data_IF_610578752698
#
_entry.id   IF_610578752698
#
_cell.length_a   1.000
_cell.length_b   1.000
_cell.length_c   1.000
_cell.angle_alpha   90.00
_cell.angle_beta   90.00
_cell.angle_gamma   90.00
#
_symmetry.space_group_name_H-M   'P 1'
#
loop_
_entity.id
_entity.type
_entity.pdbx_description
1 polymer ?
#
# COMPACT_ATOMS: atom_id res chain seq x y z
N UNK A 1 19.27 33.93 53.15
CA UNK A 1 19.12 32.91 52.82
C UNK A 1 18.04 32.77 51.77
N UNK A 2 16.99 33.63 52.04
CA UNK A 2 16.04 33.25 51.12
C UNK A 2 16.43 34.05 49.35
N UNK A 3 17.32 35.09 49.07
CA UNK A 3 17.78 34.98 47.75
C UNK A 3 18.45 34.50 46.91
N UNK A 4 19.28 33.69 48.07
CA UNK A 4 19.70 31.99 47.29
C UNK A 4 18.53 31.00 46.68
N UNK A 5 17.22 30.98 47.01
CA UNK A 5 16.10 29.82 47.19
C UNK A 5 15.49 30.51 45.64
N UNK A 6 15.45 31.95 45.81
CA UNK A 6 14.57 32.47 45.12
C UNK A 6 15.83 31.77 43.00
N UNK A 7 17.03 32.23 43.07
CA UNK A 7 17.82 32.04 42.12
C UNK A 7 18.04 31.06 41.83
N UNK A 8 17.91 29.80 42.48
CA UNK A 8 17.90 28.01 42.34
C UNK A 8 15.98 27.77 41.57
N UNK A 9 15.05 28.09 42.32
CA UNK A 9 14.06 28.20 41.17
C UNK A 9 13.56 28.77 40.11
N UNK A 10 14.40 30.09 39.96
CA UNK A 10 14.38 30.57 38.79
C UNK A 10 15.41 29.63 37.45
N UNK A 11 15.93 29.22 37.71
CA UNK A 11 17.47 28.51 37.04
C UNK A 11 16.72 26.56 36.88
N UNK A 12 16.04 26.17 37.92
CA UNK A 12 15.34 25.18 37.52
C UNK A 12 13.90 25.35 36.54
N UNK A 13 13.67 26.40 36.37
CA UNK A 13 12.49 26.58 36.05
C UNK A 13 13.02 26.99 34.81
N UNK A 14 13.95 27.87 33.93
CA UNK A 14 14.77 28.33 32.78
C UNK A 14 15.12 26.66 32.61
N UNK A 15 15.19 25.97 33.07
CA UNK A 15 16.22 24.31 32.73
C UNK A 15 14.97 23.33 32.22
N UNK A 16 14.03 23.42 33.01
CA UNK A 16 13.04 22.47 32.64
C UNK A 16 12.39 23.14 31.59
N UNK A 17 12.12 24.35 30.95
CA UNK A 17 11.60 25.09 29.69
C UNK A 17 12.46 24.98 28.75
N UNK A 18 13.72 24.53 28.59
CA UNK A 18 14.83 24.16 27.85
C UNK A 18 14.91 22.72 27.62
N UNK A 19 14.80 21.61 28.56
CA UNK A 19 14.37 20.39 28.26
C UNK A 19 13.21 19.82 27.85
N UNK A 20 12.47 21.07 28.02
CA UNK A 20 10.97 20.67 27.20
C UNK A 20 10.77 21.25 26.04
N UNK A 21 11.57 22.34 25.69
CA UNK A 21 11.75 22.55 24.51
C UNK A 21 13.01 22.26 23.45
N UNK A 22 13.68 21.33 23.72
CA UNK A 22 14.46 20.25 23.28
C UNK A 22 13.91 18.90 23.11
N UNK A 23 13.39 18.64 24.28
CA UNK A 23 12.40 16.85 23.58
C UNK A 23 10.99 17.22 22.58
N UNK A 24 10.70 18.41 22.74
CA UNK A 24 9.63 18.91 21.58
C UNK A 24 10.26 18.88 20.12
N UNK A 25 12.08 19.15 19.93
CA UNK A 25 12.51 19.38 18.68
C UNK A 25 13.02 17.75 17.91
N UNK A 26 12.93 16.76 19.13
CA UNK A 26 13.37 15.50 18.91
C UNK A 26 12.02 14.51 18.85
N UNK A 27 11.34 15.16 18.35
CA UNK A 27 10.12 14.20 17.46
C UNK A 27 10.26 13.87 16.13
N UNK A 28 10.66 13.15 15.96
CA UNK A 28 11.71 12.26 14.60
C UNK A 28 10.97 12.78 13.40
N UNK A 29 11.21 13.88 12.93
CA UNK A 29 11.49 14.06 10.82
C UNK A 29 10.84 12.09 10.70
N UNK A 30 9.67 11.77 11.11
CA UNK A 30 9.09 10.73 9.91
C UNK A 30 9.60 10.85 8.52
N UNK A 31 10.10 9.87 8.02
CA UNK A 31 10.68 9.90 6.96
C UNK A 31 9.17 9.30 5.97
N UNK A 32 9.18 10.48 4.97
CA UNK A 32 7.58 10.70 4.04
C UNK A 32 7.82 9.02 3.36
N UNK A 33 6.89 8.05 3.97
CA UNK A 33 6.98 7.03 2.94
C UNK A 33 6.16 7.21 1.68
N UNK A 34 6.36 6.34 0.95
CA UNK A 34 5.68 6.32 -0.47
C UNK A 34 4.73 5.06 -0.09
N UNK A 35 4.03 4.99 -1.11
CA UNK A 35 3.13 3.51 -0.97
C UNK A 35 2.57 2.89 -2.08
N UNK A 36 2.86 1.93 -2.53
CA UNK A 36 2.61 1.41 -3.62
C UNK A 36 3.22 0.17 -3.91
N UNK A 37 2.27 -0.91 -4.37
CA UNK A 37 3.09 -2.26 -5.31
C UNK A 37 1.78 -2.47 -6.36
N UNK A 38 2.37 -3.42 -7.41
CA UNK A 38 1.24 -4.03 -8.69
C UNK A 38 0.00 -4.69 -8.04
N UNK A 39 -0.89 -4.06 -8.68
CA UNK A 39 -2.34 -4.46 -8.99
C UNK A 39 -2.40 -5.14 -10.46
N UNK A 40 -2.35 -4.73 -10.97
CA UNK A 40 -1.93 -5.76 -12.60
C UNK A 40 -0.95 -5.87 -13.23
N UNK A 41 -0.36 -6.99 -13.41
CA UNK A 41 -0.59 -8.15 -12.83
C UNK A 41 -0.11 -8.26 -11.09
N UNK A 42 -1.67 -8.97 -10.72
CA UNK A 42 -1.80 -8.34 -9.02
C UNK A 42 -0.40 -8.76 -8.37
N UNK A 43 0.25 -8.14 -7.33
CA UNK A 43 0.89 -8.42 -6.09
C UNK A 43 0.48 -9.44 -5.15
N UNK A 44 1.80 -10.51 -4.62
CA UNK A 44 0.92 -11.09 -3.48
C UNK A 44 0.40 -10.55 -2.58
N UNK A 45 0.64 -9.52 -2.01
CA UNK A 45 -0.05 -8.38 -0.78
C UNK A 45 -1.00 -8.11 -1.57
N UNK A 46 -1.37 -7.61 -2.65
CA UNK A 46 -2.49 -6.93 -2.92
C UNK A 46 -3.71 -8.36 -3.29
N UNK A 47 -3.30 -8.85 -3.97
CA UNK A 47 -4.04 -10.51 -4.51
C UNK A 47 -4.33 -10.76 -2.92
N UNK A 48 -3.98 -11.16 -1.77
CA UNK A 48 -4.13 -11.49 -0.93
C UNK A 48 -5.14 -10.63 0.26
N UNK A 49 -4.84 -9.60 -0.25
CA UNK A 49 -5.93 -8.07 0.44
C UNK A 49 -6.93 -8.22 -0.18
N UNK A 50 -7.00 -8.76 -1.52
CA UNK A 50 -8.68 -8.52 -2.23
C UNK A 50 -9.04 -10.13 -2.00
N UNK A 51 -8.33 -11.49 -1.25
CA UNK A 51 -9.14 -12.90 -1.28
C UNK A 51 -9.74 -12.46 0.50
N UNK A 52 -8.66 -11.90 1.50
CA UNK A 52 -8.95 -11.88 2.46
C UNK A 52 -10.18 -10.90 2.94
N UNK A 53 -10.44 -9.57 2.29
CA UNK A 53 -11.13 -8.50 2.94
C UNK A 53 -12.27 -8.67 2.63
N UNK A 54 -13.08 -8.58 3.89
CA UNK A 54 -14.71 -9.11 4.33
C UNK A 54 -15.35 -7.45 4.58
N UNK A 55 -16.70 -7.68 4.17
CA UNK A 55 -17.33 -6.59 4.57
C UNK A 55 -17.60 -6.13 5.99
N UNK A 56 -17.02 -6.40 6.57
CA UNK A 56 -17.13 -6.71 8.22
C UNK A 56 -15.74 -5.80 8.46
N UNK A 57 -14.65 -5.63 7.62
CA UNK A 57 -13.64 -5.42 7.84
C UNK A 57 -12.23 -6.43 8.46
N UNK A 58 -12.95 -7.80 8.71
CA UNK A 58 -12.05 -8.83 9.33
C UNK A 58 -11.52 -9.58 8.35
N UNK A 59 -10.42 -9.95 8.11
CA UNK A 59 -9.11 -10.70 6.86
C UNK A 59 -9.40 -12.17 6.99
N UNK A 60 -10.11 -13.29 6.13
CA UNK A 60 -10.85 -14.03 6.08
C UNK A 60 -10.18 -15.12 4.58
N UNK A 61 -8.87 -14.77 4.34
CA UNK A 61 -8.65 -15.10 3.15
C UNK A 61 -8.86 -16.70 2.60
N UNK A 62 -9.15 -17.24 1.85
CA UNK A 62 -9.45 -18.63 0.92
C UNK A 62 -8.13 -19.30 0.57
N UNK A 63 -7.13 -18.51 -0.32
CA UNK A 63 -5.84 -19.19 -0.39
C UNK A 63 -4.99 -19.77 0.93
N UNK A 64 -4.63 -20.93 0.05
CA UNK A 64 -3.72 -21.31 1.36
C UNK A 64 -2.67 -20.71 1.37
N UNK A 65 -2.03 -20.09 0.46
CA UNK A 65 -0.42 -19.30 0.59
C UNK A 65 -1.03 -18.24 1.40
N UNK A 66 -2.22 -17.32 0.68
CA UNK A 66 -2.57 -16.24 1.50
C UNK A 66 -2.93 -16.62 3.01
N UNK A 67 -3.53 -17.17 3.36
CA UNK A 67 -3.82 -17.87 4.71
C UNK A 67 -2.35 -18.33 5.66
N UNK A 68 -1.39 -18.98 5.03
CA UNK A 68 -0.23 -19.00 5.76
C UNK A 68 0.58 -17.29 5.56
N UNK A 69 0.43 -16.64 5.06
CA UNK A 69 1.37 -15.17 5.08
C UNK A 69 1.14 -14.62 5.87
N UNK A 70 -0.83 -14.43 5.85
CA UNK A 70 -1.51 -13.92 7.18
C UNK A 70 -1.10 -14.28 8.42
N UNK A 71 -0.84 -15.42 8.55
CA UNK A 71 -0.38 -16.22 9.63
C UNK A 71 0.60 -16.08 10.66
N UNK A 72 1.83 -16.01 9.34
CA UNK A 72 3.05 -15.73 9.43
C UNK A 72 3.28 -13.84 9.91
N UNK A 73 2.77 -13.10 8.74
CA UNK A 73 3.03 -11.67 9.17
C UNK A 73 1.78 -10.95 9.84
N UNK A 74 0.87 -11.74 10.12
CA UNK A 74 -0.27 -10.66 10.59
C UNK A 74 -1.35 -9.87 9.85
N UNK A 75 -2.77 -9.55 9.96
CA UNK A 75 -3.03 -8.60 9.21
C UNK A 75 -2.74 -7.46 9.12
N UNK A 76 -1.63 -6.48 9.94
CA UNK A 76 -1.00 -5.37 9.70
C UNK A 76 -0.49 -5.53 8.05
N UNK A 77 0.27 -6.51 7.79
CA UNK A 77 0.91 -6.50 6.43
C UNK A 77 -0.44 -6.16 5.43
N UNK A 78 -1.52 -7.07 5.42
CA UNK A 78 -2.83 -6.75 4.11
C UNK A 78 -3.45 -5.70 4.57
N UNK A 79 -3.67 -4.81 5.14
CA UNK A 79 -3.77 -3.46 5.63
C UNK A 79 -3.42 -2.25 4.87
N UNK A 80 -1.80 -2.79 5.37
CA UNK A 80 -1.01 -2.49 4.88
C UNK A 80 0.17 -2.39 3.51
N UNK A 81 -1.22 -3.09 2.73
CA UNK A 81 -0.63 -3.74 1.53
C UNK A 81 0.50 -3.43 0.06
N UNK A 82 0.41 -1.92 0.67
CA UNK A 82 1.37 -1.16 -0.52
C UNK A 82 2.69 -1.12 -0.18
N UNK A 83 2.72 -1.14 1.18
CA UNK A 83 4.03 -0.69 2.00
C UNK A 83 5.01 -1.78 2.33
N UNK A 84 5.24 -2.38 1.53
CA UNK A 84 6.69 -3.66 0.93
C UNK A 84 7.89 -2.46 0.60
N UNK A 85 8.38 -1.55 1.56
CA UNK A 85 9.52 -0.35 0.88
C UNK A 85 10.63 -0.62 1.94
N UNK A 86 11.64 -0.08 1.50
CA UNK A 86 12.81 -0.06 2.31
C UNK A 86 13.59 1.34 1.84
N UNK A 87 13.26 2.55 2.65
CA UNK A 87 13.42 3.54 2.84
C UNK A 87 14.90 4.18 3.08
N UNK A 88 16.24 3.22 3.24
CA UNK A 88 17.59 3.18 2.41
C UNK A 88 18.03 2.57 1.54
N UNK A 89 17.20 1.59 0.32
CA UNK A 89 17.54 1.40 -0.82
C UNK A 89 18.14 1.86 -1.49
N UNK A 90 17.87 3.19 -2.40
CA UNK A 90 18.71 3.95 -2.81
C UNK A 90 19.20 3.80 -4.51
N UNK A 91 17.83 2.32 -5.23
CA UNK A 91 17.96 2.08 -6.05
C UNK A 91 19.05 0.66 -6.11
N UNK A 92 19.68 0.53 -4.96
CA UNK A 92 20.41 -0.91 -4.77
C UNK A 92 19.16 -2.02 -4.53
N UNK A 93 19.82 -3.28 -5.40
CA UNK A 93 19.28 -4.61 -5.31
C UNK A 93 20.21 -5.88 -5.17
N UNK A 94 20.67 -6.01 -6.05
CA UNK A 94 21.55 -7.01 -6.33
C UNK A 94 22.62 -6.92 -5.12
N UNK A 95 23.48 -7.50 -4.11
CA UNK A 95 24.45 -7.53 -3.59
C UNK A 95 23.63 -6.52 -2.07
N UNK A 96 22.75 -6.16 -2.06
CA UNK A 96 21.94 -5.50 -1.01
C UNK A 96 20.43 -6.12 -0.50
N UNK A 97 19.55 -6.20 -1.03
CA UNK A 97 18.87 -7.21 -0.82
C UNK A 97 18.83 -8.63 -1.23
N UNK A 98 19.11 -9.45 -0.30
CA UNK A 98 18.93 -10.65 0.32
C UNK A 98 18.25 -11.52 -0.51
N UNK A 99 18.73 -12.48 -1.29
CA UNK A 99 18.13 -13.54 -2.14
C UNK A 99 17.35 -13.99 -1.24
N UNK A 100 16.07 -14.83 -1.57
CA UNK A 100 15.02 -15.00 -0.72
C UNK A 100 13.99 -13.96 0.16
N UNK A 101 14.64 -12.82 0.03
CA UNK A 101 13.98 -11.65 0.47
C UNK A 101 13.52 -10.35 -0.37
N UNK A 102 13.23 -10.84 -1.88
CA UNK A 102 13.13 -9.76 -2.71
C UNK A 102 11.70 -8.66 -2.50
N UNK A 103 10.58 -10.13 -2.17
CA UNK A 103 8.73 -9.93 -1.70
C UNK A 103 8.21 -8.87 -0.38
N UNK A 104 9.43 -8.79 0.32
CA UNK A 104 9.92 -8.14 1.83
C UNK A 104 10.65 -7.18 2.04
N UNK A 105 10.59 -6.99 0.82
CA UNK A 105 12.05 -5.30 0.66
C UNK A 105 13.03 -6.15 1.58
N UNK A 106 14.15 -6.87 2.02
CA UNK A 106 14.62 -7.51 2.62
C UNK A 106 14.39 -7.58 3.99
N UNK A 107 13.11 -7.71 4.55
CA UNK A 107 12.61 -7.52 5.64
C UNK A 107 13.07 -6.36 6.33
N UNK A 108 12.84 -4.79 5.36
CA UNK A 108 13.48 -3.98 6.25
C UNK A 108 11.96 -2.77 6.32
N UNK A 109 10.89 -3.06 5.70
CA UNK A 109 10.24 -2.46 5.79
C UNK A 109 9.42 -2.33 7.28
N UNK A 110 9.03 -1.38 7.45
CA UNK A 110 8.24 -1.06 9.59
C UNK A 110 7.42 -2.30 9.28
N UNK A 111 6.56 -2.64 8.06
CA UNK A 111 5.82 -4.14 8.67
C UNK A 111 6.44 -5.42 8.22
N UNK A 112 5.95 -6.60 9.06
CA UNK A 112 6.14 -8.16 8.69
C UNK A 112 5.58 -7.89 7.14
N UNK A 113 6.56 -8.48 6.42
CA UNK A 113 6.28 -9.09 4.63
C UNK A 113 7.02 -10.74 4.57
N UNK A 114 7.57 -11.06 6.08
CA UNK A 114 8.37 -11.94 5.61
C UNK A 114 7.77 -13.36 4.96
N UNK A 115 6.36 -13.49 4.79
CA UNK A 115 5.45 -14.62 4.81
C UNK A 115 4.83 -14.34 3.33
N UNK A 116 5.55 -13.17 2.46
CA UNK A 116 5.41 -13.22 1.44
C UNK A 116 6.36 -13.66 0.37
N UNK A 117 7.27 -14.19 1.59
CA UNK A 117 8.51 -14.39 0.21
C UNK A 117 8.41 -16.20 0.43
N UNK A 118 7.52 -16.35 0.55
CA UNK A 118 7.35 -18.40 0.51
C UNK A 118 7.51 -18.73 -0.61
N UNK A 119 7.96 -19.78 -1.26
CA UNK A 119 8.41 -20.47 -1.77
C UNK A 119 7.25 -21.46 -2.25
N UNK A 120 6.06 -20.75 -2.95
CA UNK A 120 5.21 -21.86 -3.15
C UNK A 120 4.46 -21.84 -4.24
N UNK A 121 3.40 -23.34 -5.06
CA UNK A 121 2.84 -22.62 -6.12
C UNK A 121 1.31 -22.73 -6.35
N UNK A 122 0.88 -22.51 -5.21
CA UNK A 122 -0.62 -22.00 -4.88
C UNK A 122 -0.81 -20.80 -4.55
N UNK A 123 0.31 -19.97 -4.45
CA UNK A 123 -0.10 -18.31 -4.77
C UNK A 123 -1.34 -17.71 -5.44
N UNK A 124 -2.04 -16.57 -5.52
CA UNK A 124 -2.75 -16.27 -6.28
C UNK A 124 -1.86 -15.87 -7.76
N UNK A 125 -2.58 -16.08 -9.01
CA UNK A 125 -1.91 -15.80 -10.08
C UNK A 125 -2.88 -15.02 -10.83
N UNK A 126 -1.56 -13.97 -11.53
CA UNK A 126 -2.39 -13.82 -13.39
C UNK A 126 -2.25 -14.29 -14.32
N UNK A 127 -3.29 -14.70 -15.33
CA UNK A 127 -3.05 -15.47 -16.32
C UNK A 127 -2.26 -14.32 -17.72
N UNK A 128 -1.76 -14.92 -18.13
CA UNK A 128 -1.10 -14.39 -19.33
C UNK A 128 -0.45 -14.87 -20.61
N UNK A 129 -0.90 -14.17 -21.74
CA UNK A 129 -0.41 -14.54 -23.09
C UNK A 129 1.27 -14.33 -23.13
N UNK A 130 2.10 -15.18 -23.47
CA UNK A 130 3.57 -15.11 -23.71
C UNK A 130 3.97 -14.33 -25.27
N UNK A 131 4.30 -13.15 -25.44
CA UNK A 131 4.59 -11.91 -26.35
C UNK A 131 3.44 -11.28 -26.61
N UNK A 132 2.36 -11.28 -26.17
CA UNK A 132 1.11 -10.17 -25.94
C UNK A 132 2.24 -9.10 -25.20
N UNK A 133 0.84 -7.58 -25.46
CA UNK A 133 1.39 -6.68 -24.30
C UNK A 133 0.10 -6.85 -23.38
N UNK A 134 0.72 -6.07 -22.35
CA UNK A 134 -0.61 -5.99 -21.21
C UNK A 134 -0.39 -4.57 -20.48
N UNK A 135 -1.13 -4.29 -20.18
CA UNK A 135 -1.33 -2.87 -19.28
C UNK A 135 -0.91 -3.11 -17.87
N UNK A 136 0.01 -3.26 -17.33
CA UNK A 136 0.32 -3.22 -16.21
C UNK A 136 -0.21 -1.61 -15.36
N UNK A 137 -0.75 -2.09 -13.91
CA UNK A 137 -1.08 -1.01 -13.06
C UNK A 137 -0.23 -1.09 -11.81
N UNK A 138 0.53 -0.21 -11.62
CA UNK A 138 1.09 0.09 -10.05
C UNK A 138 0.04 1.03 -9.12
N UNK A 139 -0.22 0.51 -7.96
CA UNK A 139 -0.80 1.60 -7.48
C UNK A 139 0.01 2.81 -7.08
N UNK A 140 -0.58 4.47 -7.08
CA UNK A 140 -0.10 5.28 -6.52
C UNK A 140 -0.79 5.86 -5.03
N UNK A 141 -1.03 4.86 -3.99
CA UNK A 141 -1.38 5.05 -2.84
C UNK A 141 -0.82 6.22 -2.02
N UNK A 142 0.36 6.19 -2.07
CA UNK A 142 1.26 7.59 -2.59
C UNK A 142 1.73 7.70 -3.69
N UNK A 143 1.84 8.64 -4.17
CA UNK A 143 2.65 9.15 -5.61
C UNK A 143 3.46 10.02 -5.09
N UNK A 144 4.88 9.37 -5.60
CA UNK A 144 5.79 9.83 -5.96
C UNK A 144 6.73 9.79 -7.37
N UNK A 145 7.58 10.62 -7.64
CA UNK A 145 8.71 10.48 -8.44
C UNK A 145 9.65 9.87 -9.15
N UNK A 146 9.73 8.89 -9.72
CA UNK A 146 11.06 7.81 -10.22
C UNK A 146 11.06 6.68 -11.31
N UNK A 147 11.57 5.58 -10.91
CA UNK A 147 11.73 4.87 -12.12
C UNK A 147 10.80 3.18 -11.93
N UNK A 148 10.33 2.36 -12.23
CA UNK A 148 9.94 0.93 -12.36
C UNK A 148 10.61 0.26 -12.75
N UNK A 149 11.80 -0.13 -12.54
CA UNK A 149 12.53 -1.01 -12.94
C UNK A 149 12.02 -2.69 -12.98
N UNK A 150 10.90 -3.13 -13.84
CA UNK A 150 10.33 -4.27 -14.25
C UNK A 150 11.40 -5.53 -14.51
N UNK A 151 11.10 -6.42 -13.60
CA UNK A 151 11.77 -7.67 -13.80
C UNK A 151 10.84 -9.08 -14.11
N UNK A 152 10.98 -9.88 -14.74
CA UNK A 152 10.51 -11.31 -14.80
C UNK A 152 11.63 -12.40 -14.86
N UNK A 153 10.81 -13.75 -13.97
CA UNK A 153 11.73 -14.39 -13.86
C UNK A 153 12.15 -15.27 -14.76
N UNK A 154 13.27 -15.98 -15.13
CA UNK A 154 14.33 -16.40 -16.53
C UNK A 154 13.75 -17.64 -16.33
N UNK A 155 13.40 -18.48 -17.72
CA UNK A 155 12.91 -19.29 -18.26
C UNK A 155 13.65 -20.29 -17.62
N UNK A 156 13.34 -22.29 -16.63
CA UNK A 156 13.07 -22.49 -16.16
C UNK A 156 12.95 -22.25 -14.22
N UNK A 157 12.65 -21.36 -14.31
CA UNK A 157 12.43 -20.81 -12.64
C UNK A 157 11.31 -21.60 -12.40
N UNK A 158 10.89 -21.83 -10.71
CA UNK A 158 9.44 -22.75 -10.25
C UNK A 158 9.42 -22.02 -9.17
N UNK A 159 8.33 -21.42 -8.51
CA UNK A 159 7.31 -21.24 -7.66
C UNK A 159 8.02 -21.56 -6.38
N UNK A 160 8.55 -22.65 -6.26
CA UNK A 160 8.73 -23.26 -5.11
C UNK A 160 9.72 -23.31 -4.86
N UNK A 161 10.88 -22.77 -5.42
CA UNK A 161 12.49 -22.37 -4.97
C UNK A 161 12.57 -20.83 -4.40
N UNK A 162 13.16 -21.02 -3.69
CA UNK A 162 13.75 -19.52 -3.28
C UNK A 162 14.14 -18.59 -4.37
N UNK A 163 13.33 -17.28 -4.54
CA UNK A 163 13.74 -16.17 -5.84
C UNK A 163 14.84 -15.54 -5.20
N UNK A 164 15.85 -15.54 -6.12
CA UNK A 164 16.83 -14.62 -5.74
C UNK A 164 17.07 -13.82 -7.20
N UNK A 165 18.41 -12.91 -7.13
CA UNK A 165 18.60 -11.58 -8.21
C UNK A 165 18.96 -12.50 -9.56
N UNK A 166 19.63 -13.70 -9.01
CA UNK A 166 19.69 -14.24 -10.73
C UNK A 166 18.78 -14.74 -11.11
N UNK A 167 17.44 -15.02 -10.57
CA UNK A 167 17.04 -15.32 -11.17
C UNK A 167 15.76 -14.81 -12.44
N UNK A 168 16.60 -13.32 -12.04
CA UNK A 168 15.33 -12.40 -12.51
C UNK A 168 16.36 -11.65 -13.92
N UNK A 169 15.29 -11.23 -14.93
CA UNK A 169 15.93 -10.70 -15.96
C UNK A 169 15.13 -9.72 -16.35
N UNK A 170 16.40 -8.20 -16.32
CA UNK A 170 15.04 -6.66 -16.33
C UNK A 170 14.36 -6.65 -17.87
N UNK A 171 13.51 -6.35 -17.74
CA UNK A 171 12.85 -6.69 -18.92
C UNK A 171 12.27 -5.15 -19.23
N UNK A 172 12.10 -4.33 -18.56
CA UNK A 172 11.85 -2.54 -18.79
C UNK A 172 11.72 -1.86 -17.99
N UNK A 173 11.89 -0.35 -18.61
CA UNK A 173 12.08 0.54 -17.03
C UNK A 173 11.32 1.76 -17.13
N UNK A 174 10.05 2.04 -16.86
CA UNK A 174 9.13 2.97 -16.76
C UNK A 174 9.72 4.17 -16.10
N UNK A 175 9.62 5.33 -16.17
CA UNK A 175 9.86 6.42 -15.73
C UNK A 175 9.13 7.67 -15.23
N UNK A 176 8.23 8.10 -14.19
CA UNK A 176 7.33 8.64 -14.34
C UNK A 176 5.76 8.46 -15.09
N UNK A 177 5.19 7.33 -14.96
CA UNK A 177 4.12 6.87 -16.47
C UNK A 177 3.03 7.36 -15.30
N UNK A 178 1.78 8.18 -16.47
CA UNK A 178 0.76 8.43 -16.19
C UNK A 178 -0.11 7.84 -14.77
N UNK A 179 -0.83 8.66 -14.32
CA UNK A 179 -1.88 8.09 -13.34
C UNK A 179 -2.98 8.59 -13.64
N UNK A 180 -4.20 7.24 -13.18
CA UNK A 180 -5.48 7.12 -13.06
C UNK A 180 -5.68 7.34 -11.41
N UNK A 181 -7.19 7.95 -10.65
CA UNK A 181 -7.41 8.41 -9.58
C UNK A 181 -6.95 8.76 -8.61
N UNK A 182 -6.88 9.73 -7.74
CA UNK A 182 -6.46 10.19 -6.92
C UNK A 182 -5.58 9.53 -5.69
N UNK A 183 -4.35 9.55 -5.53
CA UNK A 183 -3.37 9.55 -4.84
C UNK A 183 -4.49 9.10 -3.33
N UNK A 184 -4.32 7.79 -3.10
CA UNK A 184 -4.60 7.37 -1.37
C UNK A 184 -6.45 6.94 -1.56
N UNK A 185 -6.31 6.57 -3.06
CA UNK A 185 -7.58 6.09 -3.21
C UNK A 185 -7.31 4.78 -3.58
N UNK A 186 -9.04 3.78 -3.39
CA UNK A 186 -9.33 3.09 -3.71
C UNK A 186 -9.15 3.07 -5.17
N UNK A 187 -8.53 2.05 -5.78
CA UNK A 187 -8.34 1.98 -7.43
C UNK A 187 -7.43 2.89 -7.97
N UNK A 188 -7.20 3.61 -7.19
CA UNK A 188 -5.82 4.81 -7.72
C UNK A 188 -4.95 3.93 -8.53
N UNK A 189 -4.31 4.39 -9.56
CA UNK A 189 -2.60 4.02 -10.39
C UNK A 189 -2.34 4.32 -11.01
N UNK A 190 -0.85 4.29 -11.08
CA UNK A 190 0.13 4.50 -12.66
C UNK A 190 -0.39 3.20 -13.53
N UNK A 191 -0.38 3.49 -14.84
CA UNK A 191 -0.24 2.49 -15.59
C UNK A 191 0.53 2.67 -17.07
N UNK A 192 1.67 1.72 -17.16
CA UNK A 192 1.84 1.72 -18.85
C UNK A 192 1.77 0.49 -19.44
N UNK A 193 1.98 0.35 -20.57
CA UNK A 193 1.98 -0.94 -21.36
C UNK A 193 3.09 -2.02 -21.18
N UNK A 194 3.42 -2.54 -21.10
CA UNK A 194 4.23 -3.50 -20.80
C UNK A 194 4.58 -4.75 -22.50
N UNK A 195 5.62 -4.72 -22.96
CA UNK A 195 5.54 -6.39 -23.93
C UNK A 195 6.29 -7.17 -23.36
N UNK A 196 5.48 -8.43 -22.87
CA UNK A 196 5.96 -9.35 -22.56
C UNK A 196 6.91 -10.42 -23.48
N UNK A 197 7.66 -10.65 -23.06
CA UNK A 197 8.64 -12.22 -24.00
C UNK A 197 7.86 -12.53 -24.39
N UNK A 198 8.23 -13.29 -25.88
CA UNK A 198 7.78 -14.44 -26.22
C UNK A 198 8.44 -15.72 -26.47
N UNK A 199 7.63 -16.49 -26.25
CA UNK A 199 8.74 -18.41 -26.09
C UNK A 199 8.82 -18.51 -24.52
N UNK A 200 7.48 -17.54 -23.66
CA UNK A 200 7.63 -18.18 -22.56
C UNK A 200 6.29 -19.28 -22.23
N UNK A 201 6.14 -19.91 -21.29
CA UNK A 201 5.08 -20.96 -21.32
C UNK A 201 4.86 -21.41 -19.60
N UNK A 202 4.18 -21.38 -18.62
CA UNK A 202 3.88 -22.05 -17.28
C UNK A 202 4.06 -20.77 -16.09
N UNK A 203 4.27 -21.11 -14.63
CA UNK A 203 4.82 -20.31 -13.71
C UNK A 203 5.78 -19.73 -13.94
N UNK A 204 5.86 -18.33 -13.50
CA UNK A 204 6.74 -17.08 -13.20
C UNK A 204 6.20 -15.91 -12.73
N UNK A 205 6.87 -14.80 -11.87
CA UNK A 205 6.72 -13.81 -11.10
C UNK A 205 7.76 -12.77 -11.89
N UNK A 206 6.82 -11.70 -11.85
CA UNK A 206 6.76 -10.79 -12.36
C UNK A 206 7.25 -9.97 -10.75
N UNK A 207 8.87 -9.13 -11.28
CA UNK A 207 9.45 -8.09 -10.00
C UNK A 207 8.77 -6.88 -10.41
N UNK A 208 9.07 -5.75 -9.71
CA UNK A 208 9.19 -4.84 -10.28
C UNK A 208 9.57 -3.97 -8.50
N UNK A 209 10.61 -3.14 -8.91
CA UNK A 209 11.39 -2.39 -7.99
C UNK A 209 11.18 -0.81 -8.50
N UNK A 210 10.54 -0.44 -7.56
CA UNK A 210 9.86 1.13 -7.77
C UNK A 210 10.95 2.28 -7.06
N UNK A 211 12.34 3.02 -7.88
CA UNK A 211 12.84 3.65 -7.48
C UNK A 211 12.43 4.61 -7.57
N UNK A 212 12.37 6.04 -6.29
CA UNK A 212 11.98 6.86 -6.21
C UNK A 212 13.30 7.90 -6.71
N UNK A 213 12.60 8.94 -7.23
CA UNK A 213 14.23 10.02 -7.76
C UNK A 213 14.31 11.27 -6.76
N UNK A 214 13.58 11.17 -5.70
CA UNK A 214 13.39 12.54 -4.51
C UNK A 214 13.43 11.92 -2.91
N UNK A 215 13.94 10.15 -2.58
CA UNK A 215 14.49 9.57 -2.21
C UNK A 215 15.07 8.61 -1.98
N UNK A 216 15.81 8.02 -0.83
CA UNK A 216 16.90 6.51 -0.69
C UNK A 216 15.50 5.74 -1.01
N UNK A 217 14.46 5.68 -0.49
CA UNK A 217 13.03 4.93 -0.06
C UNK A 217 12.95 4.15 -1.71
N UNK A 218 12.42 2.81 -1.64
CA UNK A 218 12.30 1.90 -2.60
C UNK A 218 11.04 1.23 -2.27
N UNK A 219 10.18 1.06 -3.60
CA UNK A 219 9.26 -0.28 -3.10
C UNK A 219 9.02 -1.60 -3.58
N UNK A 220 8.58 -2.71 -3.28
CA UNK A 220 9.15 -4.08 -4.01
C UNK A 220 7.93 -4.12 -4.01
N UNK A 221 7.62 -5.55 -5.15
CA UNK A 221 6.32 -5.80 -5.46
C UNK A 221 6.90 -7.16 -5.87
N UNK A 222 6.37 -8.58 -5.91
CA UNK A 222 5.91 -9.46 -6.36
C UNK A 222 4.79 -9.79 -7.04
N UNK A 223 4.63 -10.46 -8.39
CA UNK A 223 3.28 -11.00 -8.84
C UNK A 223 3.73 -12.28 -9.35
N UNK A 224 3.13 -13.00 -8.96
CA UNK A 224 3.04 -14.72 -9.37
C UNK A 224 2.33 -14.73 -10.71
N UNK A 225 2.66 -15.21 -11.65
CA UNK A 225 1.57 -15.18 -12.98
C UNK A 225 2.11 -16.52 -13.90
N UNK A 226 1.35 -16.68 -14.39
CA UNK A 226 1.22 -17.79 -15.68
C UNK A 226 1.36 -17.76 -17.27
N UNK A 227 1.83 -18.21 -17.97
CA UNK A 227 2.04 -18.18 -19.30
C UNK A 227 1.03 -19.00 -19.97
N UNK A 228 0.18 -19.03 -20.00
CA UNK A 228 -0.82 -20.37 -20.74
C UNK A 228 -1.78 -19.86 -21.35
N UNK A 229 -1.84 -18.57 -22.11
CA UNK A 229 -2.95 -18.17 -22.72
C UNK A 229 -4.11 -17.20 -22.48
N UNK A 230 -4.00 -16.72 -21.10
CA UNK A 230 -4.87 -15.74 -20.70
C UNK A 230 -4.45 -14.16 -20.51
N UNK A 231 -5.57 -13.46 -20.26
CA UNK A 231 -5.56 -12.17 -20.92
C UNK A 231 -5.59 -11.08 -19.61
N UNK A 232 -5.05 -11.67 -18.56
CA UNK A 232 -5.23 -10.99 -17.07
C UNK A 232 -6.10 -11.77 -16.20
N UNK A 233 -6.74 -12.72 -16.21
CA UNK A 233 -7.77 -13.21 -15.44
C UNK A 233 -6.73 -13.60 -14.01
N UNK A 234 -7.67 -13.78 -12.89
CA UNK A 234 -6.90 -13.95 -11.69
C UNK A 234 -7.44 -15.69 -11.22
N UNK A 235 -6.67 -16.03 -10.83
CA UNK A 235 -6.95 -17.65 -9.82
C UNK A 235 -6.27 -17.71 -9.01
N UNK A 236 -7.03 -18.26 -8.01
CA UNK A 236 -6.58 -19.24 -6.46
C UNK A 236 -7.28 -17.95 -5.51
N UNK A 237 -8.58 -17.08 -5.74
CA UNK A 237 -8.93 -16.07 -4.83
C UNK A 237 -10.28 -16.66 -4.85
N UNK A 238 -11.19 -16.06 -3.34
CA UNK A 238 -12.45 -16.16 -3.50
C UNK A 238 -13.16 -15.39 -4.75
N UNK A 239 -14.02 -16.29 -5.25
CA UNK A 239 -14.67 -15.98 -6.57
C UNK A 239 -14.03 -15.79 -7.86
N UNK A 240 -12.61 -16.36 -7.86
CA UNK A 240 -12.17 -16.63 -9.08
C UNK A 240 -12.19 -17.99 -10.21
N UNK A 241 -13.41 -18.17 -9.47
CA UNK A 241 -13.20 -20.04 -10.54
C UNK A 241 -13.91 -20.40 -11.44
N UNK A 242 -13.94 -19.43 -12.38
CA UNK A 242 -14.19 -19.69 -13.81
C UNK A 242 -13.15 -20.36 -14.34
N UNK A 243 -13.05 -21.87 -14.71
CA UNK A 243 -12.64 -22.95 -15.47
C UNK A 243 -12.80 -21.64 -17.04
N UNK A 244 -11.44 -21.47 -17.59
CA UNK A 244 -11.56 -21.65 -19.41
C UNK A 244 -12.17 -22.72 -19.80
N UNK A 245 -13.57 -22.44 -20.16
CA UNK A 245 -14.25 -23.49 -21.19
C UNK A 245 -13.69 -22.85 -22.62
N UNK A 246 -12.67 -24.11 -23.61
CA UNK A 246 -12.55 -23.32 -24.66
C UNK A 246 -14.37 -23.52 -25.85
N UNK A 247 -14.77 -21.80 -25.87
CA UNK A 247 -16.27 -22.16 -26.32
C UNK A 247 -15.31 -22.28 -27.82
N UNK A 248 -16.38 -23.72 -28.37
CA UNK A 248 -16.22 -23.69 -29.74
C UNK A 248 -17.29 -23.68 -30.44
N UNK A 249 -17.31 -22.40 -31.46
CA UNK A 249 -17.35 -22.49 -32.85
C UNK A 249 -17.52 -21.06 -33.33
N UNK A 250 -16.28 -20.69 -34.13
CA UNK A 250 -16.63 -19.25 -35.01
C UNK A 250 -17.91 -19.32 -35.91
N UNK A 251 -18.59 -17.96 -35.94
CA UNK A 251 -19.02 -18.27 -37.07
C UNK A 251 -19.39 -17.20 -38.02
N UNK A 252 -18.43 -17.02 -38.47
CA UNK A 252 -18.16 -15.86 -40.01
C UNK A 252 -19.01 -14.68 -40.12
N UNK A 253 -18.75 -14.03 -40.21
CA UNK A 253 -19.22 -12.67 -40.97
C UNK A 253 -18.66 -11.36 -40.84
N UNK A 254 -17.71 -10.78 -41.33
CA UNK A 254 -17.52 -9.33 -41.44
C UNK A 254 -18.93 -8.32 -41.60
N UNK A 255 -18.77 -7.61 -40.47
CA UNK A 255 -20.18 -6.37 -40.58
C UNK A 255 -18.59 -5.24 -40.08
N UNK A 256 -18.31 -4.28 -40.74
CA UNK A 256 -18.06 -2.89 -40.49
C UNK A 256 -18.89 -1.99 -39.56
N UNK A 257 -17.90 -1.67 -37.87
CA UNK A 257 -18.53 -0.80 -37.23
C UNK A 257 -18.04 0.87 -37.43
N UNK A 258 -19.03 1.25 -38.01
CA UNK A 258 -18.74 2.87 -37.96
C UNK A 258 -17.94 3.14 -36.19
N UNK A 259 -16.85 3.96 -36.81
CA UNK A 259 -15.97 4.71 -35.62
C UNK A 259 -16.88 5.21 -34.51
N UNK A 260 -16.43 4.97 -33.36
CA UNK A 260 -17.14 5.81 -32.28
C UNK A 260 -16.20 7.15 -32.06
N UNK A 261 -16.99 8.34 -31.86
CA UNK A 261 -16.77 9.33 -31.94
C UNK A 261 -15.95 9.57 -30.23
N UNK A 262 -14.49 9.64 -30.19
CA UNK A 262 -14.12 10.23 -29.10
C UNK A 262 -14.88 11.09 -28.14
N UNK A 263 -14.92 10.13 -26.50
CA UNK A 263 -15.89 11.34 -25.38
C UNK A 263 -14.75 12.06 -25.02
N UNK A 264 -15.58 12.97 -25.16
CA UNK A 264 -14.59 14.63 -24.10
C UNK A 264 -14.54 14.20 -22.42
N UNK A 265 -13.12 14.30 -22.58
CA UNK A 265 -12.67 13.77 -21.00
C UNK A 265 -13.39 14.44 -20.01
N UNK A 266 -14.39 13.78 -19.44
CA UNK A 266 -14.75 14.68 -17.99
C UNK A 266 -13.99 14.97 -17.55
N UNK A 267 -14.14 16.31 -17.12
CA UNK A 267 -12.88 17.23 -16.13
C UNK A 267 -13.52 16.42 -14.85
N UNK A 268 -12.75 15.68 -14.48
CA UNK A 268 -12.52 15.35 -12.98
C UNK A 268 -12.62 16.46 -11.78
N UNK A 269 -13.45 16.70 -10.88
CA UNK A 269 -13.97 17.08 -9.95
C UNK A 269 -12.69 17.24 -9.16
N UNK A 270 -11.83 18.41 -9.11
CA UNK A 270 -10.74 18.82 -8.16
C UNK A 270 -10.67 18.81 -6.92
N UNK A 271 -10.31 17.50 -6.40
CA UNK A 271 -10.36 17.18 -4.83
C UNK A 271 -9.90 18.19 -4.20
N UNK A 272 -9.73 19.28 -3.16
CA UNK A 272 -8.76 20.03 -2.85
C UNK A 272 -8.06 19.53 -1.62
N UNK A 273 -7.62 18.43 -1.84
CA UNK A 273 -7.33 17.09 -0.76
C UNK A 273 -6.09 16.09 -1.78
N UNK A 274 -6.09 16.10 -3.57
CA UNK A 274 -4.79 15.66 -3.62
C UNK A 274 -3.57 15.63 -3.34
N UNK A 275 -3.32 14.48 -2.36
CA UNK A 275 -2.10 14.02 -2.23
C UNK A 275 -1.85 14.23 -0.84
N UNK A 276 -3.55 14.25 0.05
CA UNK A 276 -3.50 13.34 1.61
C UNK A 276 -3.34 12.51 1.77
N UNK A 277 -2.56 11.40 2.43
CA UNK A 277 -3.08 10.16 2.94
C UNK A 277 -3.19 10.02 4.28
N UNK A 278 -3.63 8.79 4.35
CA UNK A 278 -3.53 8.22 5.57
C UNK A 278 -3.30 6.53 6.14
N UNK A 279 -2.61 6.73 6.82
CA UNK A 279 -2.12 5.17 7.09
C UNK A 279 -2.62 4.87 8.68
N UNK A 280 -3.11 3.64 8.93
CA UNK A 280 -3.95 2.97 9.80
C UNK A 280 -3.08 1.60 10.35
N UNK A 281 -2.76 2.02 12.39
CA UNK A 281 -1.94 1.21 12.53
C UNK A 281 -2.80 0.68 14.18
N UNK A 282 -2.71 -0.10 14.30
CA UNK A 282 -2.72 -1.13 16.01
C UNK A 282 -1.73 -1.07 16.63
N UNK A 283 -1.74 -0.57 16.96
CA UNK A 283 -0.17 0.22 18.40
C UNK A 283 -0.35 -1.05 19.17
N UNK A 284 -1.46 -1.59 20.10
CA UNK A 284 -1.11 -2.13 21.31
C UNK A 284 -3.02 -2.97 21.41
N UNK A 285 -3.26 -3.93 21.96
CA UNK A 285 -4.20 -4.71 21.98
C UNK A 285 -4.58 -5.66 23.13
N UNK A 286 -5.85 -5.44 24.08
CA UNK A 286 -6.38 -6.20 25.00
C UNK A 286 -7.90 -6.70 25.07
N UNK A 287 -7.73 -7.72 25.72
CA UNK A 287 -9.53 -8.09 25.86
C UNK A 287 -10.31 -6.66 26.01
N UNK A 288 -11.43 -6.88 24.69
CA UNK A 288 -12.13 -6.13 24.40
C UNK A 288 -11.92 -4.83 24.17
N UNK A 289 -10.66 -4.37 23.70
CA UNK A 289 -10.52 -3.20 22.89
C UNK A 289 -9.02 -3.23 22.79
N UNK A 290 -8.64 -2.45 22.17
CA UNK A 290 -7.39 -1.85 21.48
C UNK A 290 -7.29 0.20 21.26
N UNK A 291 -5.90 0.21 20.61
CA UNK A 291 -5.10 1.54 20.88
C UNK A 291 -5.05 1.26 19.01
N UNK A 292 -5.58 2.19 18.34
CA UNK A 292 -4.95 2.82 16.95
C UNK A 292 -4.43 4.10 17.10
N UNK A 293 -3.43 4.43 15.75
CA UNK A 293 -2.57 5.24 15.68
C UNK A 293 -3.45 5.42 13.96
N UNK A 294 -2.97 6.34 13.63
CA UNK A 294 -3.47 7.05 12.00
C UNK A 294 -2.23 8.00 11.82
N UNK A 295 -1.39 8.40 10.73
CA UNK A 295 -0.99 9.01 10.36
C UNK A 295 -1.01 9.35 9.39
N UNK A 296 -1.34 10.92 9.14
CA UNK A 296 -1.66 11.82 8.43
C UNK A 296 -0.80 12.16 7.39
N UNK A 297 -0.23 12.03 6.15
CA UNK A 297 0.50 12.60 5.22
C UNK A 297 0.49 13.04 3.92
N UNK A 298 0.84 14.54 3.98
CA UNK A 298 1.20 15.57 2.74
C UNK A 298 2.05 15.02 1.72
N UNK A 299 1.71 14.78 0.69
CA UNK A 299 2.40 14.49 -0.30
C UNK A 299 2.21 15.52 -1.19
N UNK A 300 1.56 16.48 -1.38
CA UNK A 300 1.79 18.03 -2.21
C UNK A 300 2.83 18.64 -2.16
N UNK A 301 3.04 19.68 -3.40
CA UNK A 301 4.50 20.37 -3.32
C UNK A 301 4.25 21.68 -2.25
N UNK A 302 2.91 21.82 -1.78
CA UNK A 302 2.23 22.65 -1.21
C UNK A 302 2.05 22.08 0.59
N UNK A 303 2.36 22.83 1.61
CA UNK A 303 1.49 22.89 2.63
C UNK A 303 -0.25 22.38 2.67
N UNK A 304 -0.75 21.24 3.25
CA UNK A 304 -2.26 21.61 3.32
C UNK A 304 -2.47 22.00 5.09
N UNK A 305 -3.44 22.85 4.46
CA UNK A 305 -4.27 23.82 5.97
C UNK A 305 -5.18 23.05 6.57
N UNK A 306 -5.67 22.25 7.34
CA UNK A 306 -6.75 21.39 7.68
C UNK A 306 -6.81 20.09 6.71
N UNK A 307 -6.86 19.07 7.74
CA UNK A 307 -6.86 17.85 7.49
C UNK A 307 -8.79 16.75 8.11
N UNK A 308 -8.81 16.26 7.28
CA UNK A 308 -9.40 15.09 8.02
C UNK A 308 -9.53 13.72 7.49
N UNK A 309 -9.78 12.32 8.23
CA UNK A 309 -9.78 11.63 7.77
C UNK A 309 -10.63 10.48 8.06
N UNK A 310 -11.24 9.96 7.28
CA UNK A 310 -12.50 9.11 7.51
C UNK A 310 -12.90 7.79 6.79
N UNK A 311 -12.79 7.00 7.98
CA UNK A 311 -13.29 5.51 8.08
C UNK A 311 -14.60 4.89 8.26
N UNK A 312 -14.88 3.74 8.02
CA UNK A 312 -15.96 3.14 8.95
C UNK A 312 -14.94 1.93 9.79
N UNK A 313 -15.32 2.20 11.04
CA UNK A 313 -14.72 1.06 11.99
C UNK A 313 -15.19 -0.38 11.41
N UNK A 314 -14.39 -1.53 11.75
CA UNK A 314 -14.91 -2.76 11.81
C UNK A 314 -16.16 -2.91 12.49
N UNK A 315 -16.92 -4.16 12.21
CA UNK A 315 -18.25 -4.56 12.84
C UNK A 315 -17.65 -4.80 14.54
N UNK A 316 -18.42 -4.59 15.35
CA UNK A 316 -18.11 -4.74 16.62
C UNK A 316 -17.02 -3.73 17.00
N UNK A 317 -16.53 -2.88 16.09
CA UNK A 317 -16.03 -1.67 16.65
C UNK A 317 -16.48 -0.24 17.29
N UNK A 318 -16.16 0.36 18.58
CA UNK A 318 -16.54 1.81 18.65
C UNK A 318 -15.17 2.09 19.32
N UNK A 319 -15.13 3.35 18.53
CA UNK A 319 -14.00 4.49 18.93
C UNK A 319 -14.26 5.09 20.44
N UNK A 320 -13.67 4.98 21.62
CA UNK A 320 -14.16 5.86 22.53
C UNK A 320 -13.29 7.05 22.87
N UNK A 321 -12.58 7.15 22.85
CA UNK A 321 -11.56 8.46 22.92
C UNK A 321 -10.42 8.49 21.72
N UNK A 322 -9.84 10.13 21.24
CA UNK A 322 -9.16 10.50 19.94
C UNK A 322 -8.60 11.25 20.88
N UNK A 323 -7.01 11.55 20.29
CA UNK A 323 -6.14 12.47 20.82
C UNK A 323 -5.10 13.03 19.77
N UNK A 324 -4.99 13.97 19.59
CA UNK A 324 -4.26 14.72 18.33
C UNK A 324 -5.28 15.03 17.40
N UNK A 325 -6.35 15.04 17.30
CA UNK A 325 -7.68 15.49 16.89
C UNK A 325 -8.83 15.45 17.19
N UNK A 326 -9.72 15.40 16.53
CA UNK A 326 -11.08 15.69 16.85
C UNK A 326 -11.98 15.17 16.16
N UNK A 327 -13.00 13.81 16.95
CA UNK A 327 -14.20 12.76 16.28
C UNK A 327 -15.30 13.09 16.64
N UNK A 328 -15.61 13.18 14.88
CA UNK A 328 -16.91 13.17 14.58
C UNK A 328 -17.53 11.68 14.38
N UNK A 329 -18.94 11.21 14.73
CA UNK A 329 -19.49 10.26 14.14
C UNK A 329 -20.40 10.09 13.38
N UNK A 330 -21.13 9.52 12.25
CA UNK A 330 -21.90 9.61 11.77
C UNK A 330 -23.06 8.83 11.88
N UNK A 331 -24.55 8.65 11.56
CA UNK A 331 -25.71 7.92 12.27
C UNK A 331 -25.46 6.28 11.86
N UNK A 332 -24.95 6.27 10.57
CA UNK A 332 -24.36 4.94 10.15
C UNK A 332 -23.10 4.40 11.18
N UNK A 333 -22.45 4.98 12.00
CA UNK A 333 -21.21 4.62 12.24
C UNK A 333 -19.69 4.85 11.66
N UNK A 334 -19.62 5.94 11.10
CA UNK A 334 -18.87 5.97 10.45
C UNK A 334 -17.89 7.42 10.78
N UNK A 335 -16.45 6.80 11.08
CA UNK A 335 -16.02 8.23 12.01
C UNK A 335 -14.75 8.72 11.17
N UNK A 336 -14.97 10.49 11.35
CA UNK A 336 -13.92 11.45 10.96
C UNK A 336 -13.34 12.06 11.80
N UNK A 337 -12.45 11.97 11.78
CA UNK A 337 -11.38 12.83 12.57
C UNK A 337 -10.77 13.71 11.70
N UNK A 338 -10.92 14.89 12.31
CA UNK A 338 -10.28 16.62 12.02
C UNK A 338 -9.05 16.87 12.91
N UNK A 339 -8.13 17.72 12.23
CA UNK A 339 -7.08 18.07 13.24
C UNK A 339 -7.45 18.74 13.84
N UNK A 340 -6.30 18.93 15.56
CA UNK A 340 -6.45 19.42 16.10
C UNK A 340 -5.64 20.97 15.53
N UNK A 341 -6.15 22.17 16.35
CA UNK A 341 -5.27 23.58 15.94
C UNK A 341 -3.70 23.50 15.80
N UNK A 342 -3.21 23.14 16.87
CA UNK A 342 -2.01 22.92 16.83
C UNK A 342 -0.76 21.73 15.58
N UNK A 343 -1.55 21.01 15.06
CA UNK A 343 -1.46 20.30 14.14
C UNK A 343 -2.37 20.31 12.85
N UNK A 344 -2.82 21.10 12.86
CA UNK A 344 -3.73 21.55 11.57
C UNK A 344 -2.71 21.39 9.88
N UNK A 345 -1.27 22.46 9.90
CA UNK A 345 -0.68 22.86 8.92
C UNK A 345 0.14 21.23 8.62
N UNK A 346 0.19 20.80 7.42
CA UNK A 346 1.00 19.72 7.27
C UNK A 346 2.17 20.24 6.20
N UNK A 347 3.40 20.60 6.73
CA UNK A 347 4.29 20.73 5.58
C UNK A 347 4.35 19.60 4.50
N UNK A 348 5.02 20.13 2.84
CA UNK A 348 5.59 19.22 1.91
C UNK A 348 5.92 18.24 2.10
N UNK A 349 5.37 17.27 2.22
CA UNK A 349 6.08 15.86 2.45
C UNK A 349 6.69 15.02 3.87
N UNK A 350 6.06 15.86 4.71
CA UNK A 350 5.50 15.34 6.07
C UNK A 350 4.52 15.11 6.56
N UNK A 351 4.39 14.59 7.52
CA UNK A 351 3.43 13.97 8.34
C UNK A 351 3.15 14.18 9.62
N UNK A 352 1.43 14.25 9.90
CA UNK A 352 1.43 13.72 11.70
C UNK A 352 0.76 13.12 11.84
N UNK A 353 0.48 12.28 13.23
CA UNK A 353 -0.42 11.51 13.84
C UNK A 353 -1.13 11.66 14.98
N UNK A 354 -2.37 11.07 14.73
CA UNK A 354 -3.65 11.09 15.58
C UNK A 354 -3.53 9.52 16.20
N UNK A 355 -3.94 9.26 16.97
CA UNK A 355 -4.07 7.93 18.24
C UNK A 355 -5.81 7.84 18.89
N UNK A 356 -5.88 6.88 18.78
CA UNK A 356 -7.61 6.69 19.47
C UNK A 356 -6.98 5.32 20.16
N UNK A 357 -8.25 5.28 21.02
CA UNK A 357 -8.42 3.80 21.91
C UNK A 357 -10.00 3.36 21.25
N UNK A 358 -10.47 1.90 20.87
CA UNK A 358 -11.98 1.51 21.26
C UNK A 358 -12.14 0.30 21.57
N UNK A 359 -13.34 -0.21 21.52
CA UNK A 359 -13.98 -1.28 21.67
C UNK A 359 -13.96 -2.25 20.75
N UNK A 360 -13.53 -3.57 20.92
CA UNK A 360 -13.42 -4.59 19.97
C UNK A 360 -14.17 -5.70 20.59
N UNK A 361 -14.77 -6.54 19.61
CA UNK A 361 -15.63 -7.58 20.34
C UNK A 361 -14.53 -8.44 18.81
N UNK A 362 -12.95 -8.42 18.52
CA UNK A 362 -12.48 -9.24 18.06
C UNK A 362 -12.18 -8.62 16.38
N UNK A 363 -12.38 -7.61 15.87
CA UNK A 363 -12.05 -6.79 14.42
C UNK A 363 -11.49 -5.12 15.10
N UNK A 364 -10.30 -5.03 14.78
CA UNK A 364 -9.67 -3.98 15.09
C UNK A 364 -9.15 -3.19 14.07
N UNK A 365 -10.05 -3.08 13.00
CA UNK A 365 -9.43 -2.83 11.50
C UNK A 365 -10.26 -2.36 10.66
N UNK A 366 -10.02 -1.17 9.82
CA UNK A 366 -11.46 -0.56 9.21
C UNK A 366 -11.36 -1.86 7.99
N UNK A 367 -13.18 -0.96 8.07
CA UNK A 367 -14.01 -2.00 6.90
C UNK A 367 -13.45 -0.97 5.13
N UNK A 368 -12.76 -1.66 4.62
CA UNK A 368 -11.96 -1.10 3.60
C UNK A 368 -11.00 -0.23 3.55
N UNK A 369 -10.75 0.89 3.18
CA UNK A 369 -9.56 1.68 3.46
C UNK A 369 -10.24 2.88 4.14
N UNK A 370 -8.94 3.43 4.46
CA UNK A 370 -8.89 4.56 5.44
C UNK A 370 -8.53 6.13 4.13
N UNK A 371 -9.53 6.82 4.52
CA UNK A 371 -8.98 7.86 3.30
C UNK A 371 -9.20 9.55 3.73
N UNK A 372 -8.52 10.73 3.88
CA UNK A 372 -8.95 11.79 3.45
C UNK A 372 -10.02 12.20 3.07
N UNK A 373 -10.47 13.14 3.81
CA UNK A 373 -11.89 13.79 3.17
C UNK A 373 -11.51 15.40 3.50
N UNK A 374 -12.46 16.05 2.82
CA UNK A 374 -12.46 17.77 3.31
C UNK A 374 -12.77 18.26 4.71
N UNK A 375 -12.24 18.66 5.36
CA UNK A 375 -11.75 19.15 7.00
C UNK A 375 -13.30 19.87 7.78
#
# INVERSE_FOLDING_TARGET
>A
MARRRRQLVSMMAAFATLLGGIALTLMGQGSAQAHGVTMMPGSRTYLCYLDARTSTGALDPTNPACKAALAESGATSLYNWFAVLDSNAGGRGQGYVPDGKLCSAGDRSPYDFSGYNAARADWPRTHLTSGSTIEVKHSNWAAHPGSFRVYLTKPGYSPTSELGWSDLELIDTVTNPPQVGSPGTDGGHYYWNLNLPSGRSGDALMFIQWVRSDSQENFFSCSDIVFDGGHGEVTGMRGSGGTPTPDPTDPTGPTDPTDPTDPTDPTDPTDPHTGCMAVYSVTNSWSGGFQGSVEVMNHDTKALDGWAVQWKPGAGTAISSVWSGVLTTASDGTATVKNADYNRTIPPDSSVTFGFTATSTGNNFPVGSIGCVNP
#
